data_IF_511834108005
#
_entry.id   IF_511834108005
#
_cell.length_a   1.000
_cell.length_b   1.000
_cell.length_c   1.000
_cell.angle_alpha   90.00
_cell.angle_beta   90.00
_cell.angle_gamma   90.00
#
_symmetry.space_group_name_H-M   'P 1'
#
loop_
_entity.id
_entity.type
_entity.pdbx_description
1 polymer ?
#
# COMPACT_ATOMS: atom_id res chain seq x y z
N UNK A 1 8.06 3.17 1.43
CA UNK A 1 9.19 2.37 1.23
C UNK A 1 8.72 1.59 0.09
N UNK A 2 7.38 0.35 0.20
CA UNK A 2 6.69 -0.49 -0.52
C UNK A 2 6.99 0.04 -1.61
N UNK A 3 6.05 1.41 -2.02
CA UNK A 3 5.57 1.35 -3.65
C UNK A 3 6.51 1.85 -4.12
N UNK A 4 7.87 2.42 -3.50
CA UNK A 4 8.96 2.81 -4.04
C UNK A 4 9.74 1.69 -4.66
N UNK A 5 10.21 0.38 -3.94
CA UNK A 5 9.94 -1.12 -4.24
C UNK A 5 9.45 -1.98 -5.51
N UNK A 6 7.93 -1.39 -5.38
CA UNK A 6 7.05 -1.60 -6.16
C UNK A 6 7.33 -1.08 -7.64
N UNK A 7 8.12 -0.02 -7.93
CA UNK A 7 8.01 1.12 -9.04
C UNK A 7 7.37 1.78 -9.17
N UNK A 8 6.32 3.00 -8.54
CA UNK A 8 6.18 3.74 -7.99
C UNK A 8 6.79 4.68 -8.80
N UNK A 9 6.56 5.81 -9.46
CA UNK A 9 7.01 6.79 -10.95
C UNK A 9 7.16 8.26 -9.68
N UNK A 10 6.80 8.39 -8.45
CA UNK A 10 7.15 9.27 -7.64
C UNK A 10 6.48 8.70 -5.54
N UNK A 11 6.69 8.84 -4.86
CA UNK A 11 6.80 8.98 -3.77
C UNK A 11 7.25 9.63 -2.62
N UNK A 12 6.32 10.31 -2.05
CA UNK A 12 6.61 10.65 -0.94
C UNK A 12 6.34 10.70 0.90
N UNK A 13 6.95 11.27 1.55
CA UNK A 13 7.01 11.14 3.22
C UNK A 13 6.76 12.73 3.42
N UNK A 14 5.32 12.69 3.89
CA UNK A 14 5.20 14.14 4.51
C UNK A 14 4.89 13.74 6.35
N UNK A 15 4.79 15.17 6.86
CA UNK A 15 4.77 15.36 8.31
C UNK A 15 3.70 16.41 8.51
N UNK A 16 2.76 16.38 9.21
CA UNK A 16 1.35 17.24 9.89
C UNK A 16 0.49 17.45 8.70
N UNK A 17 0.55 17.12 7.82
CA UNK A 17 -0.42 17.25 6.60
C UNK A 17 -2.26 17.12 7.61
N UNK A 18 -3.25 17.84 6.91
CA UNK A 18 -4.73 18.17 7.70
C UNK A 18 -4.18 18.82 9.50
N UNK A 19 -3.17 18.10 9.64
CA UNK A 19 -3.56 18.28 11.56
C UNK A 19 -2.26 19.48 12.24
N UNK A 20 -1.56 19.35 11.16
CA UNK A 20 -0.19 20.47 11.77
C UNK A 20 0.51 19.68 12.43
N UNK A 21 1.87 20.50 12.75
CA UNK A 21 3.21 19.79 13.05
C UNK A 21 3.09 18.95 14.34
N UNK A 22 3.43 17.90 14.51
CA UNK A 22 3.45 16.79 15.49
C UNK A 22 2.19 15.64 15.71
N UNK A 23 1.30 16.04 14.67
CA UNK A 23 0.31 15.11 14.71
C UNK A 23 0.09 14.24 13.81
N UNK A 24 0.57 14.37 12.66
CA UNK A 24 0.69 12.73 11.88
C UNK A 24 1.80 12.47 10.72
N UNK A 25 1.70 11.56 10.32
CA UNK A 25 2.83 11.31 9.24
C UNK A 25 2.23 10.39 8.11
N UNK A 26 2.33 10.59 7.16
CA UNK A 26 1.76 9.99 5.79
C UNK A 26 2.95 10.05 4.72
N UNK A 27 2.39 8.99 3.33
CA UNK A 27 3.09 9.04 2.31
C UNK A 27 1.74 8.86 1.33
N UNK A 28 2.35 9.62 0.04
CA UNK A 28 1.90 9.96 -0.86
C UNK A 28 2.36 8.97 -2.34
N UNK A 29 1.79 8.36 -3.45
CA UNK A 29 2.20 7.26 -3.96
C UNK A 29 1.95 7.83 -5.27
N UNK A 30 2.35 8.29 -6.63
CA UNK A 30 1.65 8.09 -8.38
C UNK A 30 2.46 7.14 -9.00
N UNK A 31 1.57 7.02 -9.71
CA UNK A 31 2.40 5.76 -10.73
C UNK A 31 1.56 6.43 -12.35
N UNK A 32 2.58 6.60 -13.14
CA UNK A 32 2.25 6.53 -14.65
C UNK A 32 1.64 5.38 -15.59
N UNK A 33 0.79 5.34 -16.20
CA UNK A 33 0.72 4.33 -17.25
C UNK A 33 0.41 5.35 -18.93
N UNK A 34 2.30 5.13 -18.77
CA UNK A 34 2.32 5.63 -20.53
C UNK A 34 2.20 4.79 -21.07
N UNK A 35 1.37 3.54 -21.31
CA UNK A 35 1.42 2.37 -22.52
C UNK A 35 2.67 1.72 -22.64
N UNK A 36 4.13 1.72 -21.86
CA UNK A 36 4.80 0.83 -21.86
C UNK A 36 4.64 -0.55 -21.00
N UNK A 37 4.83 -1.91 -21.54
CA UNK A 37 5.44 -2.94 -20.73
C UNK A 37 5.96 -2.89 -19.48
N UNK A 38 6.87 -2.23 -19.52
CA UNK A 38 7.27 -1.77 -17.79
C UNK A 38 6.85 -0.77 -17.31
N UNK A 39 5.83 0.06 -17.60
CA UNK A 39 4.62 0.03 -16.71
C UNK A 39 3.85 -0.54 -16.47
N UNK A 40 2.89 -1.63 -17.52
CA UNK A 40 1.98 -2.28 -16.92
C UNK A 40 2.61 -3.28 -16.10
N UNK A 41 3.84 -4.00 -15.89
CA UNK A 41 4.13 -4.64 -14.71
C UNK A 41 4.32 -3.54 -13.22
N UNK A 42 4.72 -2.33 -13.34
CA UNK A 42 5.05 -1.64 -12.45
C UNK A 42 3.58 -1.27 -11.49
N UNK A 43 2.33 -1.21 -12.41
CA UNK A 43 0.91 -0.53 -12.22
C UNK A 43 0.88 -2.25 -11.18
N UNK A 44 0.95 -3.25 -11.90
CA UNK A 44 0.40 -4.35 -11.34
C UNK A 44 1.07 -4.77 -9.69
N UNK A 45 2.05 -4.58 -9.40
CA UNK A 45 2.35 -4.17 -8.38
C UNK A 45 2.36 -3.45 -7.92
N UNK A 46 2.53 -1.93 -8.24
CA UNK A 46 2.03 -0.79 -6.62
C UNK A 46 0.55 -0.45 -6.92
N UNK A 47 -0.23 -1.12 -7.94
CA UNK A 47 -2.03 -1.20 -7.21
C UNK A 47 -2.07 -2.09 -6.53
N UNK A 48 -1.65 -3.18 -6.66
CA UNK A 48 -1.59 -4.34 -5.50
C UNK A 48 -1.56 -4.19 -4.18
N UNK A 49 0.15 -3.55 -4.15
CA UNK A 49 0.98 -3.71 -2.60
C UNK A 49 -0.10 -2.65 -2.03
N UNK A 50 -0.24 -1.12 -2.68
CA UNK A 50 -0.40 0.04 -1.81
C UNK A 50 -1.74 -0.26 -1.16
N UNK A 51 -3.05 -0.72 -1.46
CA UNK A 51 -4.25 -0.63 -0.92
C UNK A 51 -4.06 -1.98 -0.06
N UNK A 52 -2.98 -3.32 -0.76
CA UNK A 52 -2.84 -4.26 0.43
C UNK A 52 -2.20 -3.97 1.66
N UNK A 53 -1.14 -2.57 1.84
CA UNK A 53 -0.70 -2.00 3.15
C UNK A 53 -1.85 -1.45 4.53
N UNK A 54 -2.80 -1.42 3.51
CA UNK A 54 -4.04 -0.39 4.12
C UNK A 54 -4.80 -1.80 4.97
N UNK A 55 -5.21 -2.89 3.79
CA UNK A 55 -5.69 -3.94 4.34
C UNK A 55 -5.06 -5.08 5.51
N UNK A 56 -3.56 -4.98 5.35
CA UNK A 56 -2.51 -6.03 6.54
C UNK A 56 -2.76 -4.39 7.08
N UNK A 57 -2.37 -3.30 7.30
CA UNK A 57 -2.55 -2.75 8.77
C UNK A 57 -3.97 -2.60 9.57
N UNK A 58 -4.93 -3.04 9.34
CA UNK A 58 -5.89 -3.29 9.94
C UNK A 58 -6.44 -4.33 10.42
N UNK A 59 -6.14 -5.68 9.34
CA UNK A 59 -5.96 -7.28 10.13
C UNK A 59 -5.06 -7.09 10.78
N UNK A 60 -3.91 -6.53 10.94
CA UNK A 60 -2.63 -6.76 11.86
C UNK A 60 -3.87 -6.18 13.80
N UNK A 61 -4.28 -4.89 13.54
CA UNK A 61 -5.28 -4.28 14.62
C UNK A 61 -6.34 -5.27 15.01
N UNK A 62 -6.63 -6.08 14.46
CA UNK A 62 -7.75 -6.90 14.76
C UNK A 62 -9.26 -7.17 14.10
N UNK A 63 -9.13 -6.68 12.85
CA UNK A 63 -10.40 -6.20 12.13
C UNK A 63 -10.76 -7.21 11.85
N UNK A 64 -12.12 -7.86 11.94
CA UNK A 64 -12.35 -9.69 11.30
C UNK A 64 -12.35 -8.99 9.76
N UNK A 65 -13.61 -7.91 9.61
CA UNK A 65 -13.56 -7.61 7.76
C UNK A 65 -12.29 -7.48 6.99
N UNK A 66 -10.67 -6.95 7.53
CA UNK A 66 -9.61 -6.94 6.61
C UNK A 66 -9.33 -7.87 7.07
N UNK A 67 -8.71 -8.97 8.02
CA UNK A 67 -8.49 -10.60 8.30
C UNK A 67 -9.42 -11.17 6.85
N UNK A 68 -10.35 -11.32 6.30
CA UNK A 68 -11.36 -11.80 5.70
C UNK A 68 -10.79 -10.98 3.88
N UNK A 69 -10.76 -9.91 3.86
CA UNK A 69 -10.26 -9.32 2.74
C UNK A 69 -9.14 -10.02 2.21
N UNK A 70 -7.90 -10.03 3.15
CA UNK A 70 -6.40 -10.64 3.38
C UNK A 70 -6.92 -11.72 2.51
N UNK A 71 -7.50 -12.77 3.55
CA UNK A 71 -8.03 -14.46 3.07
C UNK A 71 -8.56 -14.25 1.27
N UNK A 72 -9.63 -13.48 1.24
CA UNK A 72 -10.00 -13.75 -0.05
C UNK A 72 -8.91 -13.30 -1.33
N UNK A 73 -8.18 -12.17 -0.85
CA UNK A 73 -7.41 -11.46 -1.62
C UNK A 73 -5.83 -12.15 -1.95
N UNK A 74 -5.77 -13.56 -1.10
CA UNK A 74 -4.35 -14.25 -1.17
C UNK A 74 -3.12 -13.67 -0.51
N UNK A 75 -3.70 -12.30 0.53
CA UNK A 75 -2.24 -11.44 0.81
C UNK A 75 -1.61 -12.64 1.83
N UNK A 76 -0.33 -12.35 1.33
CA UNK A 76 0.74 -13.03 2.24
C UNK A 76 0.81 -12.48 4.13
N UNK A 77 0.53 -12.51 4.83
CA UNK A 77 0.07 -11.76 6.28
C UNK A 77 0.79 -13.04 7.26
N UNK A 78 2.47 -13.19 7.71
CA UNK A 78 2.91 -14.19 7.63
C UNK A 78 2.33 -14.75 9.77
N UNK A 79 2.06 -13.65 10.26
CA UNK A 79 1.08 -13.44 11.60
C UNK A 79 -0.07 -14.36 11.87
N UNK A 80 -0.95 -14.22 10.42
CA UNK A 80 -2.22 -14.22 10.64
C UNK A 80 -2.51 -15.79 9.77
N UNK A 81 -1.23 -16.59 9.67
CA UNK A 81 -1.51 -17.86 9.37
C UNK A 81 -1.68 -17.75 7.36
N UNK A 82 -2.16 -19.03 7.13
CA UNK A 82 -2.01 -19.16 5.63
C UNK A 82 -3.36 -19.32 5.69
#
# INVERSE_FOLDING_TARGET
LLNTAGGASWVSLHHGGGVGMGFSQHSGVVIVADGTQAAHERLGRVLLNDPATGVMRHADAGYELAQQTAREAGLKLPMLGR
#
